data_IF_065252579412
#
_entry.id   IF_065252579412
#
_cell.length_a   1.000
_cell.length_b   1.000
_cell.length_c   1.000
_cell.angle_alpha   90.00
_cell.angle_beta   90.00
_cell.angle_gamma   90.00
#
_symmetry.space_group_name_H-M   'P 1'
#
loop_
_entity.id
_entity.type
_entity.pdbx_description
1 polymer ?
#
# COMPACT_ATOMS: atom_id res chain seq x y z
N UNK A 1 -15.03 28.39 -104.47
CA UNK A 1 -15.09 27.73 -103.96
C UNK A 1 -14.72 27.34 -102.15
N UNK A 2 -15.51 27.54 -101.59
CA UNK A 2 -14.90 27.92 -99.78
C UNK A 2 -14.65 26.29 -99.53
N UNK A 3 -13.36 26.70 -98.77
CA UNK A 3 -13.34 25.72 -97.65
C UNK A 3 -13.39 25.94 -95.93
N UNK A 4 -14.19 25.93 -95.10
CA UNK A 4 -14.36 26.47 -93.71
C UNK A 4 -13.23 26.00 -92.78
N UNK A 5 -12.77 26.80 -91.68
CA UNK A 5 -12.03 26.90 -91.21
C UNK A 5 -11.57 25.62 -89.92
N UNK A 6 -10.49 25.51 -88.88
CA UNK A 6 -10.58 24.88 -87.64
C UNK A 6 -9.28 25.55 -87.06
N UNK A 7 -9.45 25.73 -85.72
CA UNK A 7 -8.96 26.19 -84.66
C UNK A 7 -7.55 25.31 -84.20
N UNK A 8 -6.75 26.14 -83.68
CA UNK A 8 -5.07 25.11 -83.41
C UNK A 8 -5.28 24.38 -82.22
N UNK A 9 -5.81 23.39 -81.91
CA UNK A 9 -5.42 22.71 -80.84
C UNK A 9 -4.21 22.34 -80.48
N UNK A 10 -4.29 22.68 -78.79
CA UNK A 10 -3.05 22.99 -77.84
C UNK A 10 -3.26 21.27 -77.50
N UNK A 11 -1.58 21.56 -77.49
CA UNK A 11 -0.64 20.26 -76.90
C UNK A 11 -0.40 20.29 -75.34
N UNK A 12 -1.41 19.82 -74.92
CA UNK A 12 -1.10 19.84 -73.04
C UNK A 12 -0.15 18.94 -72.61
N UNK A 13 0.77 19.34 -72.04
CA UNK A 13 1.63 18.50 -71.21
C UNK A 13 0.60 17.93 -70.06
N UNK A 14 0.67 16.99 -69.72
CA UNK A 14 0.12 16.31 -68.28
C UNK A 14 1.21 15.60 -67.44
N UNK A 15 1.85 16.63 -66.96
CA UNK A 15 2.12 16.00 -65.39
C UNK A 15 1.67 15.69 -64.64
N UNK A 16 1.85 13.95 -65.00
CA UNK A 16 1.09 12.64 -63.63
C UNK A 16 2.30 12.92 -62.58
N UNK A 17 0.87 13.55 -61.57
CA UNK A 17 1.80 13.48 -60.03
C UNK A 17 2.06 12.29 -60.01
N UNK A 18 3.29 12.01 -59.43
CA UNK A 18 2.66 10.18 -58.60
C UNK A 18 2.49 10.38 -57.03
N UNK A 19 1.31 9.42 -56.39
CA UNK A 19 0.89 9.70 -55.78
C UNK A 19 1.41 9.33 -54.90
N UNK A 20 1.60 10.48 -53.61
CA UNK A 20 2.48 10.03 -52.30
C UNK A 20 1.85 8.71 -51.21
N UNK A 21 3.59 8.31 -50.91
CA UNK A 21 3.73 6.94 -50.60
C UNK A 21 2.81 6.77 -49.03
N UNK A 22 1.79 5.78 -49.02
CA UNK A 22 1.17 5.89 -47.16
C UNK A 22 1.87 5.47 -46.74
N UNK A 23 1.81 5.95 -45.26
CA UNK A 23 2.98 6.21 -44.83
C UNK A 23 2.58 5.10 -42.94
N UNK A 24 3.64 4.16 -42.97
CA UNK A 24 3.08 2.99 -42.25
C UNK A 24 4.35 3.00 -41.14
N UNK A 25 3.54 3.81 -39.51
CA UNK A 25 4.52 4.07 -38.44
C UNK A 25 4.33 2.83 -37.65
N UNK A 26 5.91 2.51 -37.35
CA UNK A 26 6.56 1.75 -36.16
C UNK A 26 6.18 2.08 -35.11
N UNK A 27 5.68 1.86 -34.36
CA UNK A 27 5.29 2.54 -32.83
C UNK A 27 6.07 1.99 -31.70
N UNK A 28 7.02 2.13 -31.09
CA UNK A 28 7.26 1.50 -30.06
C UNK A 28 7.42 2.44 -29.02
N UNK A 29 7.71 2.32 -27.58
CA UNK A 29 8.52 2.97 -26.43
C UNK A 29 9.69 3.33 -26.63
N UNK A 30 10.09 4.52 -26.42
CA UNK A 30 11.83 5.05 -26.42
C UNK A 30 12.86 3.91 -25.84
N UNK A 31 13.76 3.35 -26.65
CA UNK A 31 14.93 2.78 -26.00
C UNK A 31 15.74 2.84 -26.90
N UNK A 32 16.89 1.90 -26.07
CA UNK A 32 18.39 1.79 -27.26
C UNK A 32 17.84 0.80 -28.07
N UNK A 33 17.88 0.03 -27.66
CA UNK A 33 17.49 -1.60 -28.09
C UNK A 33 16.46 -1.13 -29.67
N UNK A 34 15.49 -0.38 -28.91
CA UNK A 34 14.01 -0.01 -30.06
C UNK A 34 14.07 1.00 -31.01
N UNK A 35 15.42 1.76 -31.09
CA UNK A 35 16.16 2.57 -31.85
C UNK A 35 16.64 1.40 -32.94
N UNK A 36 17.31 0.60 -32.40
CA UNK A 36 18.47 -0.12 -33.46
C UNK A 36 17.54 -1.11 -34.21
N UNK A 37 16.25 -1.22 -33.35
CA UNK A 37 15.46 -2.38 -33.99
C UNK A 37 14.88 -1.47 -35.46
N UNK A 38 14.51 -0.03 -34.91
CA UNK A 38 13.81 0.74 -36.05
C UNK A 38 14.64 0.88 -36.98
N UNK A 39 16.20 1.30 -36.79
CA UNK A 39 17.28 1.33 -37.73
C UNK A 39 17.02 0.22 -39.19
N UNK A 40 17.22 -1.00 -38.33
CA UNK A 40 17.37 -2.50 -39.06
C UNK A 40 16.20 -2.47 -40.03
N UNK A 41 14.90 -2.41 -39.38
CA UNK A 41 14.01 -2.36 -39.87
C UNK A 41 13.89 -1.70 -41.09
N UNK A 42 14.09 -0.04 -41.13
CA UNK A 42 13.88 0.53 -41.84
C UNK A 42 15.09 0.50 -43.50
N UNK A 43 16.21 -0.33 -42.94
CA UNK A 43 16.94 -0.51 -43.91
C UNK A 43 16.76 -1.59 -44.44
N UNK A 44 15.98 -2.75 -44.04
CA UNK A 44 15.22 -3.96 -45.30
C UNK A 44 13.86 -3.59 -45.36
N UNK A 45 13.25 -2.76 -45.33
CA UNK A 45 11.91 -2.52 -45.67
C UNK A 45 12.09 -2.66 -47.51
N UNK A 46 13.19 -1.84 -47.89
CA UNK A 46 12.87 -1.86 -49.27
C UNK A 46 12.97 -3.57 -50.02
N UNK A 47 13.01 -4.18 -49.18
CA UNK A 47 13.43 -5.93 -49.54
C UNK A 47 12.10 -6.49 -49.13
N UNK A 48 11.38 -6.17 -48.03
CA UNK A 48 10.20 -6.50 -47.60
C UNK A 48 9.07 -6.18 -48.77
N UNK A 49 9.18 -4.83 -49.05
CA UNK A 49 8.17 -4.69 -50.69
C UNK A 49 7.93 -5.07 -51.70
N UNK A 50 9.32 -5.74 -52.08
CA UNK A 50 9.12 -5.92 -53.35
C UNK A 50 8.77 -8.01 -53.20
N UNK A 51 8.77 -8.17 -51.81
CA UNK A 51 8.46 -9.52 -51.43
C UNK A 51 6.53 -10.07 -51.25
N UNK A 52 6.17 -8.76 -50.72
CA UNK A 52 5.00 -8.37 -50.58
C UNK A 52 3.85 -7.32 -51.16
N UNK A 53 3.01 -8.21 -51.65
CA UNK A 53 2.33 -6.99 -52.47
C UNK A 53 1.71 -6.27 -51.47
N UNK A 54 0.71 -6.24 -50.22
CA UNK A 54 0.62 -5.20 -49.06
C UNK A 54 1.34 -3.88 -49.08
N UNK A 55 2.71 -4.17 -48.83
CA UNK A 55 3.60 -3.13 -48.79
C UNK A 55 4.15 -1.71 -49.94
N UNK A 56 3.85 -2.10 -51.00
CA UNK A 56 3.74 -1.75 -52.40
C UNK A 56 3.27 -0.56 -52.42
N UNK A 57 4.06 0.90 -52.49
CA UNK A 57 3.60 2.04 -52.13
C UNK A 57 3.70 2.72 -50.91
N UNK A 58 4.15 1.98 -49.73
CA UNK A 58 4.23 2.36 -48.45
C UNK A 58 5.36 2.79 -48.03
N UNK A 59 5.24 3.74 -46.59
CA UNK A 59 6.94 4.80 -46.38
C UNK A 59 6.92 4.04 -45.00
N UNK A 60 7.84 3.47 -44.38
CA UNK A 60 8.01 3.18 -42.76
C UNK A 60 8.23 4.59 -42.00
N UNK A 61 7.76 5.09 -41.35
CA UNK A 61 8.66 5.97 -40.45
C UNK A 61 8.36 5.54 -38.38
N UNK A 62 9.36 6.37 -38.00
CA UNK A 62 9.54 5.40 -36.69
C UNK A 62 8.70 6.63 -35.60
N UNK A 63 8.07 5.67 -34.94
CA UNK A 63 7.32 6.77 -33.87
C UNK A 63 7.26 6.05 -32.51
N UNK A 64 7.97 6.95 -31.52
CA UNK A 64 8.38 6.94 -30.16
C UNK A 64 6.82 7.14 -29.07
N UNK A 65 6.30 6.32 -28.65
CA UNK A 65 5.95 6.72 -27.44
C UNK A 65 6.56 7.23 -26.26
N UNK A 66 6.23 8.10 -25.67
CA UNK A 66 6.69 8.82 -24.63
C UNK A 66 6.95 7.58 -23.59
N UNK A 67 7.79 7.20 -22.20
CA UNK A 67 8.55 6.35 -21.56
C UNK A 67 6.97 7.01 -20.39
N UNK A 68 6.34 5.89 -19.83
CA UNK A 68 5.73 6.32 -18.33
C UNK A 68 5.97 7.04 -17.50
N UNK A 69 5.59 7.98 -17.16
CA UNK A 69 6.28 8.80 -15.81
C UNK A 69 5.79 7.78 -14.27
N UNK A 70 6.30 8.28 -13.24
CA UNK A 70 6.03 7.30 -12.34
C UNK A 70 4.22 7.74 -12.03
N UNK A 71 4.09 9.40 -12.21
CA UNK A 71 2.37 9.57 -12.06
C UNK A 71 1.64 8.31 -12.99
N UNK A 72 2.06 8.67 -14.30
CA UNK A 72 1.00 7.79 -14.85
C UNK A 72 1.28 6.13 -14.29
N UNK A 73 1.92 5.67 -13.92
CA UNK A 73 2.17 3.94 -13.47
C UNK A 73 1.12 3.93 -12.66
N UNK A 74 1.66 5.11 -11.41
CA UNK A 74 0.96 5.28 -10.45
C UNK A 74 -0.09 5.44 -10.34
N UNK A 75 -1.19 5.79 -11.27
CA UNK A 75 -2.84 6.41 -11.14
C UNK A 75 -3.51 5.49 -11.50
N UNK A 76 -2.94 4.09 -11.35
CA UNK A 76 -3.39 2.96 -11.34
C UNK A 76 -4.02 1.92 -10.24
N UNK A 77 -2.54 2.33 -9.69
CA UNK A 77 -2.38 1.53 -8.49
C UNK A 77 -3.40 2.23 -7.01
N UNK A 78 -4.71 2.34 -7.30
CA UNK A 78 -5.42 2.97 -6.39
C UNK A 78 -5.26 1.53 -5.87
N UNK A 79 -4.92 1.13 -4.34
CA UNK A 79 -5.41 0.14 -3.43
C UNK A 79 -6.75 0.51 -3.44
N UNK A 80 -7.40 -0.24 -4.08
CA UNK A 80 -8.99 -0.90 -3.50
C UNK A 80 -9.05 -0.67 -2.21
N UNK A 81 -9.34 0.64 -1.63
CA UNK A 81 -10.41 0.28 -0.53
C UNK A 81 -11.29 -0.49 -0.76
N UNK A 82 -11.05 -1.54 0.25
CA UNK A 82 -12.31 -2.22 0.22
C UNK A 82 -13.02 -1.39 1.23
N UNK A 83 -14.20 -1.47 0.75
CA UNK A 83 -14.97 0.01 1.35
C UNK A 83 -15.30 -0.37 2.62
N UNK A 84 -15.05 0.46 2.91
CA UNK A 84 -15.64 0.97 4.40
C UNK A 84 -16.47 -0.32 5.09
N UNK A 85 -15.68 -1.39 5.40
CA UNK A 85 -15.63 -1.67 6.60
C UNK A 85 -16.54 -1.32 7.80
N UNK A 86 -18.02 -1.77 7.99
CA UNK A 86 -18.43 -1.41 9.24
C UNK A 86 -17.24 -1.06 10.36
N UNK A 87 -17.15 0.14 10.55
CA UNK A 87 -15.94 -0.04 11.83
C UNK A 87 -16.58 -0.98 13.00
N UNK A 88 -15.46 -1.73 12.94
CA UNK A 88 -15.88 -3.16 13.73
C UNK A 88 -15.91 -2.46 15.25
N UNK A 89 -16.80 -2.99 15.70
CA UNK A 89 -17.64 -2.94 17.00
C UNK A 89 -16.24 -2.21 18.13
N UNK A 90 -15.34 -2.57 18.05
CA UNK A 90 -14.28 -2.66 19.11
C UNK A 90 -12.85 -1.70 18.55
N UNK A 91 -13.15 -0.96 17.19
CA UNK A 91 -12.80 0.00 16.84
C UNK A 91 -12.28 1.35 18.04
N UNK A 92 -13.54 1.60 18.25
CA UNK A 92 -13.45 2.81 19.52
C UNK A 92 -12.83 2.55 20.86
N UNK A 93 -11.99 1.14 21.13
CA UNK A 93 -11.17 1.02 22.40
C UNK A 93 -9.75 1.41 21.93
N UNK A 94 -9.32 1.36 20.37
CA UNK A 94 -7.92 1.20 19.85
C UNK A 94 -7.56 2.72 19.76
N UNK A 95 -6.52 3.08 20.04
CA UNK A 95 -5.81 4.33 20.39
C UNK A 95 -4.65 4.55 19.72
N UNK A 96 -4.05 4.93 18.94
CA UNK A 96 -2.45 5.00 18.76
C UNK A 96 -1.91 6.25 20.20
N UNK A 97 -1.06 6.22 20.20
CA UNK A 97 0.02 7.59 21.58
C UNK A 97 1.15 7.60 20.46
N UNK A 98 1.12 8.49 21.03
CA UNK A 98 2.86 9.43 20.75
C UNK A 98 3.86 9.03 21.81
N UNK A 99 3.43 9.06 23.07
CA UNK A 99 4.24 8.54 24.55
C UNK A 99 2.36 7.74 25.33
N UNK A 100 3.39 6.97 25.79
CA UNK A 100 2.63 6.17 27.20
C UNK A 100 3.06 7.00 28.38
N UNK A 101 2.21 7.88 29.06
CA UNK A 101 2.58 8.38 30.58
C UNK A 101 1.99 7.74 31.44
N UNK A 102 2.67 7.13 32.31
CA UNK A 102 1.81 6.77 33.65
C UNK A 102 2.07 7.35 34.73
N UNK A 103 1.38 8.25 35.13
CA UNK A 103 1.90 8.97 36.66
C UNK A 103 2.07 8.12 38.05
N UNK A 104 1.75 7.20 37.88
CA UNK A 104 2.08 6.57 39.11
C UNK A 104 4.01 6.19 39.53
N UNK A 105 4.24 5.89 38.43
CA UNK A 105 5.79 5.53 37.99
C UNK A 105 6.69 6.87 37.93
N UNK A 106 5.62 7.97 37.39
CA UNK A 106 6.26 9.07 36.91
C UNK A 106 6.94 8.71 35.12
N UNK A 107 6.49 7.91 34.76
CA UNK A 107 7.61 7.16 33.26
C UNK A 107 7.10 8.15 31.97
N UNK A 108 7.64 8.41 31.01
CA UNK A 108 6.58 8.57 30.30
C UNK A 108 7.51 7.86 28.69
N UNK A 109 7.30 7.15 27.84
CA UNK A 109 8.16 6.45 26.91
C UNK A 109 7.62 5.99 25.59
N UNK A 110 7.87 6.46 24.31
CA UNK A 110 7.27 6.76 23.11
C UNK A 110 7.00 5.02 22.76
N UNK A 111 6.32 4.57 21.95
CA UNK A 111 6.20 3.20 21.33
C UNK A 111 7.04 3.52 20.29
N UNK A 112 7.58 1.96 20.09
CA UNK A 112 8.85 2.22 18.80
C UNK A 112 8.17 2.39 17.34
N UNK A 113 6.98 2.19 17.19
CA UNK A 113 6.45 2.79 16.25
C UNK A 113 4.71 2.71 16.02
N UNK A 114 4.27 3.52 15.17
CA UNK A 114 3.02 3.18 14.87
C UNK A 114 2.56 1.77 14.75
N UNK A 115 1.47 1.13 15.26
CA UNK A 115 1.07 -0.08 15.08
C UNK A 115 -0.56 0.21 14.68
N UNK A 116 -1.44 -1.42 14.40
CA UNK A 116 -2.79 -1.33 14.23
C UNK A 116 -3.34 -2.71 14.39
N UNK A 117 -4.69 -2.20 14.73
CA UNK A 117 -5.16 -3.79 14.89
C UNK A 117 -5.33 -5.02 14.54
N UNK A 118 -3.97 -4.96 13.10
CA UNK A 118 -3.94 -6.20 12.58
C UNK A 118 -2.89 -6.98 12.56
N UNK A 119 -1.69 -5.96 13.61
CA UNK A 119 -0.15 -5.99 13.87
C UNK A 119 -0.48 -7.65 14.97
N UNK A 120 0.71 -8.76 14.93
CA UNK A 120 0.75 -10.07 14.88
C UNK A 120 1.62 -9.84 15.84
N UNK A 121 2.12 -10.58 16.78
CA UNK A 121 3.91 -10.73 17.52
C UNK A 121 4.01 -9.42 17.91
N UNK A 122 3.36 -9.20 18.58
CA UNK A 122 3.44 -7.53 19.16
C UNK A 122 3.12 -7.60 20.77
N UNK A 123 3.95 -6.21 21.34
CA UNK A 123 3.73 -6.05 22.70
C UNK A 123 2.69 -4.98 22.53
N UNK A 124 1.64 -4.79 23.75
CA UNK A 124 0.32 -3.80 23.44
C UNK A 124 0.27 -3.74 25.35
N UNK A 125 -0.41 -2.16 25.13
CA UNK A 125 -0.84 -1.69 26.33
C UNK A 125 -2.38 -1.72 26.39
N UNK A 126 -2.85 -1.94 27.46
CA UNK A 126 -4.23 -1.48 27.66
C UNK A 126 -4.22 -0.47 29.24
N UNK A 127 -5.31 0.51 28.58
CA UNK A 127 -5.15 1.40 29.58
C UNK A 127 -6.52 1.76 29.83
N UNK A 128 -7.23 1.83 31.48
CA UNK A 128 -8.00 2.75 31.83
C UNK A 128 -8.00 3.93 31.98
N UNK A 129 -8.76 4.56 31.00
CA UNK A 129 -9.01 6.28 31.20
C UNK A 129 -9.82 7.02 31.85
N UNK A 130 -10.16 6.22 32.91
CA UNK A 130 -11.12 6.50 34.45
C UNK A 130 -9.53 7.04 35.18
N UNK A 131 -8.56 5.68 35.69
CA UNK A 131 -7.68 5.86 36.66
C UNK A 131 -5.98 5.97 36.15
N UNK A 132 -5.86 5.63 34.83
CA UNK A 132 -4.82 6.14 34.13
C UNK A 132 -4.11 4.42 35.26
N UNK A 133 -4.27 3.78 35.43
CA UNK A 133 -3.48 2.52 35.26
C UNK A 133 -3.38 1.56 34.14
N UNK A 134 -2.50 1.01 33.88
CA UNK A 134 -1.96 0.67 32.28
C UNK A 134 -1.44 -1.21 33.05
N UNK A 135 -1.76 -2.37 31.44
CA UNK A 135 -1.77 -3.22 31.82
C UNK A 135 -0.93 -3.85 30.39
N UNK A 136 0.53 -4.34 30.43
CA UNK A 136 0.98 -4.55 29.60
C UNK A 136 1.02 -6.05 29.45
N UNK A 137 0.64 -6.29 27.61
CA UNK A 137 0.63 -7.57 27.35
C UNK A 137 1.08 -8.36 25.99
N UNK A 138 1.77 -9.44 26.06
CA UNK A 138 2.13 -9.99 24.57
C UNK A 138 1.04 -10.87 23.74
N UNK A 139 1.10 -10.87 22.40
CA UNK A 139 -0.17 -11.99 21.58
C UNK A 139 1.47 -11.90 20.05
N UNK A 140 1.13 -13.37 20.31
CA UNK A 140 1.48 -13.80 18.56
C UNK A 140 0.43 -13.63 17.55
N UNK A 141 -0.93 -13.26 18.23
CA UNK A 141 -2.21 -13.23 17.19
C UNK A 141 -2.62 -11.77 17.29
N UNK A 142 -2.83 -11.19 16.22
CA UNK A 142 -3.37 -10.22 15.69
C UNK A 142 -4.11 -9.69 17.04
N UNK A 143 -3.54 -8.07 17.01
CA UNK A 143 -3.94 -7.66 18.35
C UNK A 143 -5.59 -7.09 18.59
N UNK A 144 -6.50 -7.61 17.57
CA UNK A 144 -8.19 -7.07 17.40
C UNK A 144 -8.40 -8.62 18.07
N UNK A 145 -7.72 -9.51 17.54
CA UNK A 145 -8.24 -10.93 18.18
C UNK A 145 -7.71 -11.24 19.90
N UNK A 146 -6.91 -10.61 20.38
CA UNK A 146 -6.45 -10.51 21.86
C UNK A 146 -6.97 -9.13 22.70
N UNK A 147 -7.85 -8.32 22.06
CA UNK A 147 -8.31 -7.09 22.50
C UNK A 147 -9.52 -8.16 22.69
N UNK A 148 -10.48 -8.74 21.70
CA UNK A 148 -11.52 -9.52 21.63
C UNK A 148 -11.61 -10.45 22.83
N UNK A 149 -10.48 -11.10 23.49
CA UNK A 149 -10.28 -12.32 24.34
C UNK A 149 -10.43 -11.24 25.66
N UNK A 150 -9.96 -10.09 25.76
CA UNK A 150 -9.92 -9.59 27.05
C UNK A 150 -11.08 -8.74 26.98
N UNK A 151 -11.98 -8.15 26.06
CA UNK A 151 -13.76 -7.88 26.59
C UNK A 151 -13.93 -9.23 26.86
N UNK A 152 -14.24 -10.27 26.55
CA UNK A 152 -14.65 -12.04 26.62
C UNK A 152 -14.45 -12.06 28.07
N UNK A 153 -13.36 -12.29 28.24
CA UNK A 153 -12.86 -12.51 29.92
C UNK A 153 -13.46 -11.59 30.73
N UNK A 154 -13.27 -10.49 30.51
CA UNK A 154 -14.02 -9.07 31.43
C UNK A 154 -15.49 -9.34 31.16
N UNK A 155 -15.92 -9.57 30.22
CA UNK A 155 -17.74 -9.62 30.73
C UNK A 155 -18.29 -10.82 30.96
N UNK A 156 -17.20 -12.11 30.96
CA UNK A 156 -17.58 -13.28 31.67
C UNK A 156 -16.82 -13.37 33.35
N UNK A 157 -16.34 -12.43 33.65
CA UNK A 157 -15.54 -12.29 35.23
C UNK A 157 -14.90 -13.34 35.47
N UNK A 158 -14.39 -14.23 34.57
CA UNK A 158 -13.80 -15.64 34.80
C UNK A 158 -12.70 -15.87 35.33
N UNK A 159 -11.47 -15.03 35.15
CA UNK A 159 -10.51 -14.75 35.84
C UNK A 159 -10.38 -14.02 36.66
N UNK A 160 -9.31 -14.20 37.70
CA UNK A 160 -9.05 -13.21 38.80
C UNK A 160 -8.15 -12.60 38.66
N UNK A 161 -6.98 -12.57 37.35
CA UNK A 161 -6.39 -11.22 37.45
C UNK A 161 -6.89 -9.88 37.77
N UNK A 162 -5.61 -8.97 37.98
CA UNK A 162 -5.94 -7.47 37.93
C UNK A 162 -6.50 -6.66 37.28
N UNK A 163 -6.00 -7.19 35.63
CA UNK A 163 -6.95 -6.51 34.60
C UNK A 163 -8.23 -6.54 34.71
N UNK A 164 -8.92 -8.09 34.81
CA UNK A 164 -10.26 -8.50 34.41
C UNK A 164 -10.75 -7.79 35.88
N UNK A 165 -10.71 -7.79 37.49
CA UNK A 165 -11.20 -7.53 38.39
C UNK A 165 -11.19 -5.65 38.24
N UNK A 166 -10.15 -5.84 37.71
CA UNK A 166 -10.35 -4.05 37.64
C UNK A 166 -11.53 -3.65 36.44
N UNK A 167 -11.17 -3.99 35.40
CA UNK A 167 -12.94 -3.92 34.95
C UNK A 167 -13.59 -4.31 34.87
N UNK A 168 -14.09 -5.11 35.83
CA UNK A 168 -15.52 -5.34 36.66
C UNK A 168 -15.91 -4.20 37.36
N UNK A 169 -15.24 -3.36 38.18
CA UNK A 169 -15.32 -2.54 38.68
C UNK A 169 -15.24 -1.04 37.72
N UNK A 170 -14.70 -0.61 36.84
CA UNK A 170 -14.49 0.23 35.85
C UNK A 170 -15.18 -0.61 34.36
N UNK A 171 -16.07 0.43 34.11
CA UNK A 171 -16.58 -0.04 32.75
C UNK A 171 -15.58 -0.04 31.74
N UNK A 172 -15.74 -0.80 30.99
CA UNK A 172 -14.92 -1.18 29.74
C UNK A 172 -14.88 -0.34 28.64
N UNK A 173 -15.70 0.33 28.47
CA UNK A 173 -16.21 2.14 27.97
C UNK A 173 -14.86 3.04 28.19
N UNK A 174 -14.02 2.76 28.89
CA UNK A 174 -12.66 3.31 29.65
C UNK A 174 -11.24 2.66 29.40
N UNK A 175 -11.42 1.26 28.92
CA UNK A 175 -10.26 0.41 28.55
C UNK A 175 -10.14 0.83 26.97
N UNK A 176 -8.37 1.36 26.75
CA UNK A 176 -8.33 1.70 25.47
C UNK A 176 -6.98 0.39 24.95
N UNK A 177 -6.77 0.39 24.00
CA UNK A 177 -5.67 -0.66 23.76
C UNK A 177 -4.76 -0.08 22.56
N UNK A 178 -3.15 -0.23 22.88
CA UNK A 178 -2.29 0.42 22.05
C UNK A 178 -1.18 -0.62 21.63
N UNK A 179 -0.39 -0.41 20.40
CA UNK A 179 0.54 -1.47 20.03
C UNK A 179 1.97 -0.48 21.11
N UNK A 180 2.88 -1.39 21.13
CA UNK A 180 3.95 -1.11 21.69
C UNK A 180 5.20 -1.48 21.06
N UNK A 181 5.55 -2.26 20.68
CA UNK A 181 6.52 -3.00 20.28
C UNK A 181 6.44 -3.94 18.99
N UNK A 182 6.56 -4.17 18.23
CA UNK A 182 6.11 -5.86 17.13
C UNK A 182 7.24 -6.04 16.26
N UNK A 183 8.01 -7.42 16.28
CA UNK A 183 8.76 -8.04 15.35
C UNK A 183 8.48 -8.94 14.65
N UNK A 184 7.86 -8.94 13.45
CA UNK A 184 7.84 -10.58 12.51
C UNK A 184 8.54 -11.79 12.85
N UNK A 185 9.43 -11.81 13.37
CA UNK A 185 10.30 -13.02 13.40
C UNK A 185 10.96 -12.87 14.63
N UNK A 186 10.17 -12.39 15.49
CA UNK A 186 10.77 -12.88 16.98
C UNK A 186 9.70 -14.05 17.40
N UNK A 187 10.49 -14.93 18.38
CA UNK A 187 10.15 -15.90 18.93
C UNK A 187 9.76 -15.53 20.05
N UNK A 188 8.47 -16.82 20.63
CA UNK A 188 8.18 -16.47 22.19
C UNK A 188 8.82 -15.81 22.71
N UNK A 189 9.79 -16.41 23.54
CA UNK A 189 11.16 -16.01 24.24
C UNK A 189 11.29 -14.31 24.16
N UNK A 190 11.55 -14.10 22.89
CA UNK A 190 11.98 -12.58 22.49
C UNK A 190 10.71 -11.69 22.60
N UNK A 191 9.80 -12.70 22.04
CA UNK A 191 8.74 -11.58 22.79
C UNK A 191 8.19 -11.10 24.33
N UNK A 192 8.26 -12.38 24.80
CA UNK A 192 8.08 -12.25 26.29
C UNK A 192 8.97 -11.39 26.92
N UNK A 193 10.40 -11.23 26.59
CA UNK A 193 11.34 -10.34 27.03
C UNK A 193 11.19 -8.85 26.75
N UNK A 194 10.87 -8.61 26.01
CA UNK A 194 10.21 -7.65 25.49
C UNK A 194 9.08 -7.01 26.39
N UNK A 195 8.04 -7.63 26.54
CA UNK A 195 7.15 -7.57 27.11
C UNK A 195 7.50 -7.28 28.40
N UNK A 196 8.00 -7.88 29.29
CA UNK A 196 8.87 -7.62 30.78
C UNK A 196 9.65 -6.89 30.80
N UNK A 197 10.07 -6.17 30.04
CA UNK A 197 11.16 -4.59 29.75
C UNK A 197 10.05 -3.52 30.00
N UNK A 198 9.41 -4.06 29.30
CA UNK A 198 7.85 -2.85 29.08
C UNK A 198 6.99 -2.50 30.36
N UNK A 199 7.32 -3.86 30.90
CA UNK A 199 6.27 -3.75 32.30
C UNK A 199 7.33 -3.18 33.21
N UNK A 200 8.23 -3.39 33.61
CA UNK A 200 9.65 -2.83 34.23
C UNK A 200 9.22 -1.06 34.02
N UNK A 201 9.86 -0.88 32.54
CA UNK A 201 10.02 0.73 32.15
C UNK A 201 8.99 1.62 32.88
N UNK A 202 7.96 1.07 32.58
CA UNK A 202 6.54 1.89 32.35
C UNK A 202 5.66 1.75 34.19
N UNK A 203 6.59 0.10 34.87
CA UNK A 203 5.91 0.23 36.49
C UNK A 203 4.76 -0.47 36.20
N UNK A 204 4.15 -1.44 35.61
CA UNK A 204 2.70 -1.69 35.53
C UNK A 204 2.02 -2.57 36.66
N UNK A 205 3.25 -3.26 37.33
CA UNK A 205 2.35 -4.28 38.27
C UNK A 205 1.77 -3.51 39.44
N UNK A 206 0.93 -4.24 39.88
CA UNK A 206 0.36 -4.30 41.06
C UNK A 206 1.06 -3.53 42.05
N UNK A 207 0.36 -2.73 43.05
CA UNK A 207 -1.20 -2.16 43.26
C UNK A 207 -1.27 -1.06 41.93
N UNK A 208 -0.09 -0.61 41.67
CA UNK A 208 0.12 1.19 40.53
C UNK A 208 -0.54 0.96 39.12
N UNK A 209 -0.42 -0.13 39.08
CA UNK A 209 -0.63 -0.59 37.87
C UNK A 209 -1.41 -2.36 37.70
N UNK A 210 -1.81 -2.92 36.46
CA UNK A 210 -3.11 -4.15 36.57
C UNK A 210 -2.18 -5.37 36.22
N UNK A 211 -0.70 -5.31 35.88
CA UNK A 211 0.51 -6.55 35.32
C UNK A 211 0.19 -6.93 37.31
N UNK A 212 -0.10 -8.58 37.09
CA UNK A 212 0.55 -9.53 38.26
C UNK A 212 1.79 -9.00 38.48
N UNK A 213 2.18 -9.78 39.92
CA UNK A 213 3.53 -10.19 40.27
C UNK A 213 4.08 -11.12 39.78
N UNK A 214 5.32 -10.79 38.99
CA UNK A 214 6.05 -11.92 38.32
C UNK A 214 6.52 -13.48 39.74
N UNK A 215 6.11 -14.61 39.22
CA UNK A 215 6.20 -15.51 40.00
C UNK A 215 7.60 -15.78 39.47
N UNK A 216 8.82 -15.43 40.27
CA UNK A 216 10.16 -15.74 40.52
C UNK A 216 10.38 -17.21 40.82
#
# INVERSE_FOLDING_TARGET
PAVQGGCPQHNTFTNQTQPDPHILPLVSTFSHTTTALHQTIKRNFTHIQTQHPAFHNRKIISAYRRNPNLQSLLVRSKFTTHGKTPATPFHHHYKTRKFITNPYSQTSLPPHNTYSLSHSNIVYIITCTLCNKHYIGETKNPLLTRLKQHLHNIDKGTLTTHLVTHFQQHSIQYLTISGLEAQDRWTTGQRKRAEKIWIEKLGTITPRGLNDIPNY
#
